data_IF_847365457065
#
_entry.id   IF_847365457065
#
_cell.length_a   1.000
_cell.length_b   1.000
_cell.length_c   1.000
_cell.angle_alpha   90.00
_cell.angle_beta   90.00
_cell.angle_gamma   90.00
#
_symmetry.space_group_name_H-M   'P 1'
#
loop_
_entity.id
_entity.type
_entity.pdbx_description
1 polymer ?
#
# COMPACT_ATOMS: atom_id res chain seq x y z
N UNK A 1 17.07 13.52 -30.46
CA UNK A 1 16.11 13.43 -28.92
C UNK A 1 14.99 12.87 -29.25
N UNK A 2 14.24 12.12 -28.14
CA UNK A 2 13.10 11.97 -27.85
C UNK A 2 12.68 11.82 -26.60
N UNK A 3 11.88 11.93 -26.28
CA UNK A 3 11.27 11.70 -24.65
C UNK A 3 10.61 10.10 -24.78
N UNK A 4 11.03 9.33 -23.94
CA UNK A 4 10.49 7.48 -23.58
C UNK A 4 9.42 7.60 -22.06
N UNK A 5 8.55 7.48 -22.34
CA UNK A 5 7.80 6.86 -21.12
C UNK A 5 8.11 5.12 -20.96
N UNK A 6 9.22 4.95 -19.96
CA UNK A 6 8.58 3.29 -19.60
C UNK A 6 7.84 3.10 -18.42
N UNK A 7 7.66 1.95 -18.59
CA UNK A 7 6.97 1.04 -16.84
C UNK A 7 7.54 -0.77 -17.36
N UNK A 8 6.84 -1.24 -15.98
CA UNK A 8 7.52 -2.61 -15.72
C UNK A 8 7.68 -3.53 -16.97
N UNK A 9 6.27 -3.44 -18.07
CA UNK A 9 6.66 -3.89 -19.32
C UNK A 9 7.86 -3.77 -20.32
N UNK A 10 8.59 -2.84 -19.82
CA UNK A 10 10.05 -2.49 -20.21
C UNK A 10 10.93 -4.02 -19.56
N UNK A 11 10.81 -3.53 -18.14
CA UNK A 11 11.52 -5.15 -17.58
C UNK A 11 11.17 -6.59 -17.94
N UNK A 12 9.59 -6.51 -18.34
CA UNK A 12 9.46 -7.89 -18.31
C UNK A 12 9.78 -8.12 -19.33
N UNK A 13 9.79 -7.40 -20.72
CA UNK A 13 10.18 -7.41 -22.42
C UNK A 13 11.86 -7.88 -22.29
N UNK A 14 12.52 -7.49 -21.08
CA UNK A 14 14.00 -7.51 -21.33
C UNK A 14 14.16 -8.83 -20.19
N UNK A 15 12.81 -9.80 -20.09
CA UNK A 15 13.40 -10.99 -19.04
C UNK A 15 13.71 -10.99 -17.38
N UNK A 16 13.73 -9.24 -16.90
CA UNK A 16 13.58 -9.80 -15.84
C UNK A 16 12.60 -9.97 -14.98
N UNK A 17 12.84 -10.69 -13.86
CA UNK A 17 11.87 -11.08 -12.91
C UNK A 17 10.93 -9.81 -12.09
N UNK A 18 10.53 -8.94 -12.80
CA UNK A 18 9.96 -7.94 -11.81
C UNK A 18 8.38 -7.98 -12.01
N UNK A 19 7.96 -9.21 -12.15
CA UNK A 19 6.34 -9.19 -11.65
C UNK A 19 5.52 -9.07 -10.73
N UNK A 20 4.34 -8.18 -10.38
CA UNK A 20 4.40 -8.28 -8.96
C UNK A 20 3.75 -9.81 -8.75
N UNK A 21 3.30 -10.51 -9.75
CA UNK A 21 3.12 -12.19 -9.40
C UNK A 21 4.41 -12.63 -8.45
N UNK A 22 5.50 -12.76 -9.16
CA UNK A 22 6.80 -12.75 -8.61
C UNK A 22 7.18 -12.63 -7.40
N UNK A 23 6.80 -10.92 -7.38
CA UNK A 23 6.77 -10.12 -5.87
C UNK A 23 5.84 -11.01 -4.49
N UNK A 24 4.43 -11.48 -5.19
CA UNK A 24 3.55 -11.76 -4.36
C UNK A 24 4.37 -12.80 -3.35
N UNK A 25 4.52 -14.15 -4.41
CA UNK A 25 5.89 -15.40 -4.24
C UNK A 25 6.43 -14.94 -3.11
N UNK A 26 7.53 -14.15 -3.31
CA UNK A 26 8.59 -13.85 -2.96
C UNK A 26 7.76 -13.01 -1.20
N UNK A 27 6.96 -12.14 -1.28
CA UNK A 27 6.22 -12.25 0.38
C UNK A 27 6.10 -13.40 0.78
N UNK A 28 4.99 -14.13 0.11
CA UNK A 28 4.98 -15.33 1.08
C UNK A 28 6.10 -16.30 1.22
N UNK A 29 7.46 -16.22 1.30
CA UNK A 29 8.17 -16.55 1.13
C UNK A 29 9.33 -16.12 2.29
N UNK A 30 9.05 -14.92 2.37
CA UNK A 30 9.98 -13.94 3.00
C UNK A 30 9.47 -13.85 4.37
N UNK A 31 8.24 -12.92 3.77
CA UNK A 31 7.01 -12.08 5.20
C UNK A 31 5.96 -12.34 5.31
N UNK A 32 5.43 -13.78 5.33
CA UNK A 32 4.03 -14.17 5.37
C UNK A 32 3.17 -13.11 6.34
N UNK A 33 3.75 -12.65 7.10
CA UNK A 33 2.40 -11.85 7.78
C UNK A 33 1.76 -10.35 6.58
N UNK A 34 2.95 -9.93 5.85
CA UNK A 34 2.41 -9.25 5.28
C UNK A 34 1.78 -9.14 3.89
N UNK A 35 1.92 -10.61 3.52
CA UNK A 35 1.32 -11.20 2.16
C UNK A 35 0.10 -11.63 2.65
N UNK A 36 -0.03 -12.02 3.73
CA UNK A 36 -1.87 -12.18 4.86
C UNK A 36 -2.28 -10.98 4.38
N UNK A 37 -1.85 -9.98 5.46
CA UNK A 37 -2.20 -8.63 4.97
C UNK A 37 -3.21 -8.20 3.71
N UNK A 38 -1.88 -8.45 2.89
CA UNK A 38 -2.35 -8.18 1.47
C UNK A 38 -4.06 -9.00 1.16
N UNK A 39 -3.65 -10.24 1.76
CA UNK A 39 -5.13 -10.91 0.83
C UNK A 39 -6.31 -10.91 1.42
N UNK A 40 -5.88 -10.94 3.04
CA UNK A 40 -7.19 -10.86 4.18
C UNK A 40 -7.70 -9.48 4.70
N UNK A 41 -7.08 -8.37 4.14
CA UNK A 41 -7.41 -6.72 4.37
C UNK A 41 -7.14 -6.03 3.14
N UNK A 42 -6.36 -6.53 2.15
CA UNK A 42 -6.58 -5.57 0.89
C UNK A 42 -7.11 -6.52 -0.43
N UNK A 43 -7.89 -7.30 0.07
CA UNK A 43 -8.76 -8.05 -1.06
C UNK A 43 -8.02 -9.18 -2.35
N UNK A 44 -6.72 -9.41 -1.59
CA UNK A 44 -5.60 -9.97 -2.74
C UNK A 44 -6.52 -11.37 -2.90
N UNK A 45 -6.25 -11.72 -3.96
CA UNK A 45 -6.72 -13.30 -4.09
C UNK A 45 -4.94 -13.83 -3.68
N UNK A 46 -5.30 -14.90 -2.90
CA UNK A 46 -4.24 -15.99 -2.48
C UNK A 46 -3.48 -16.52 -3.76
N UNK A 47 -2.22 -16.89 -4.49
CA UNK A 47 -1.44 -17.00 -5.19
C UNK A 47 -1.54 -18.64 -5.14
N UNK A 48 -1.55 -19.20 -6.28
CA UNK A 48 -1.77 -20.57 -6.06
C UNK A 48 0.01 -21.19 -5.84
N UNK A 49 -0.03 -22.07 -5.30
CA UNK A 49 1.94 -22.58 -4.79
C UNK A 49 3.20 -22.31 -5.66
N UNK A 50 2.55 -22.68 -7.08
CA UNK A 50 3.40 -22.47 -8.56
C UNK A 50 2.97 -21.36 -9.21
N UNK A 51 3.60 -20.75 -9.83
CA UNK A 51 3.39 -19.38 -10.51
C UNK A 51 3.19 -19.71 -11.71
N UNK A 52 3.17 -20.86 -12.52
CA UNK A 52 2.88 -21.30 -13.79
C UNK A 52 1.91 -21.76 -13.83
N UNK A 53 0.87 -21.49 -12.99
CA UNK A 53 -0.31 -22.61 -12.82
C UNK A 53 -1.25 -20.61 -12.41
N UNK A 54 -0.72 -19.75 -12.41
CA UNK A 54 -1.68 -18.72 -11.92
C UNK A 54 -2.40 -18.31 -13.42
N UNK A 55 -3.78 -18.34 -12.99
CA UNK A 55 -4.96 -17.70 -13.76
C UNK A 55 -4.61 -16.52 -13.69
N UNK A 56 -4.29 -15.30 -14.58
CA UNK A 56 -3.61 -13.95 -14.35
C UNK A 56 -5.31 -13.24 -14.48
N UNK A 57 -6.29 -13.92 -14.67
CA UNK A 57 -7.63 -13.23 -14.83
C UNK A 57 -8.52 -12.99 -13.72
N UNK A 58 -7.94 -14.38 -13.19
CA UNK A 58 -8.24 -14.42 -11.15
C UNK A 58 -7.65 -13.51 -10.37
N UNK A 59 -6.39 -13.36 -11.00
CA UNK A 59 -5.67 -12.37 -9.76
C UNK A 59 -5.56 -10.91 -10.57
N UNK A 60 -6.64 -10.41 -10.54
CA UNK A 60 -6.58 -8.79 -11.36
C UNK A 60 -5.71 -7.98 -10.57
N UNK A 61 -6.39 -7.85 -9.00
CA UNK A 61 -5.48 -6.75 -8.00
C UNK A 61 -3.67 -7.14 -8.13
N UNK A 62 -3.32 -8.43 -8.55
CA UNK A 62 -1.76 -8.78 -8.32
C UNK A 62 -1.09 -8.20 -9.59
N UNK A 63 -2.32 -8.29 -10.83
CA UNK A 63 -1.82 -7.40 -12.11
C UNK A 63 -1.62 -5.85 -12.10
N UNK A 64 -2.40 -5.32 -11.55
CA UNK A 64 -2.93 -3.94 -11.15
C UNK A 64 -2.43 -3.73 -9.58
N UNK A 65 -0.94 -4.06 -8.87
CA UNK A 65 -1.00 -4.07 -7.96
C UNK A 65 -0.67 -2.93 -7.07
N UNK A 66 -0.04 -1.55 -8.15
CA UNK A 66 -0.23 -0.19 -7.45
C UNK A 66 -0.88 0.58 -7.19
N UNK A 67 -2.27 0.07 -8.11
CA UNK A 67 -3.49 0.82 -8.24
C UNK A 67 -4.13 0.33 -6.72
N UNK A 68 -4.10 -1.23 -6.45
CA UNK A 68 -4.61 -1.88 -5.55
C UNK A 68 -4.46 -2.13 -4.20
N UNK A 69 -3.07 -0.93 -4.14
CA UNK A 69 -2.77 -0.52 -2.47
C UNK A 69 -3.26 0.23 -1.93
N UNK A 70 -4.93 0.54 -2.69
CA UNK A 70 -5.91 1.70 -2.30
C UNK A 70 -7.02 1.16 -1.69
N UNK A 71 -7.28 0.10 -1.79
CA UNK A 71 -8.36 -0.96 -1.25
C UNK A 71 -8.54 -1.69 -0.40
N UNK A 72 -8.44 -0.94 0.65
CA UNK A 72 -8.20 -1.56 2.47
C UNK A 72 -9.77 -2.23 2.64
N UNK A 73 -10.02 -3.22 3.10
CA UNK A 73 -11.05 -4.06 3.37
C UNK A 73 -11.13 -3.39 5.04
N UNK A 74 -12.30 -2.46 5.15
CA UNK A 74 -12.05 -2.17 6.40
C UNK A 74 -13.44 -3.30 7.41
N UNK A 75 -14.26 -4.00 6.71
CA UNK A 75 -15.05 -4.73 7.34
C UNK A 75 -14.18 -6.26 7.82
N UNK A 76 -13.38 -6.63 6.93
CA UNK A 76 -12.81 -7.67 7.47
C UNK A 76 -11.86 -7.21 8.40
N UNK A 77 -11.16 -5.79 8.06
CA UNK A 77 -10.10 -5.32 9.29
C UNK A 77 -11.06 -5.65 10.72
N UNK A 78 -12.50 -5.27 10.85
CA UNK A 78 -13.56 -4.44 11.73
C UNK A 78 -13.75 -6.15 13.12
N UNK A 79 -14.13 -6.85 11.61
CA UNK A 79 -14.44 -8.78 12.04
C UNK A 79 -13.24 -9.05 12.81
N UNK A 80 -12.43 -9.18 12.25
CA UNK A 80 -10.70 -9.85 12.96
C UNK A 80 -10.58 -9.26 14.21
N UNK A 81 -10.81 -8.35 14.04
CA UNK A 81 -10.01 -7.54 15.88
C UNK A 81 -11.37 -6.87 16.32
N UNK A 82 -12.36 -6.91 16.48
CA UNK A 82 -13.26 -6.25 17.22
C UNK A 82 -13.09 -7.05 18.97
N UNK A 83 -13.01 -8.42 18.64
CA UNK A 83 -12.24 -8.82 19.94
C UNK A 83 -11.30 -8.11 21.01
N UNK A 84 -10.21 -7.13 20.35
CA UNK A 84 -9.71 -6.70 21.10
C UNK A 84 -10.02 -4.81 21.49
N UNK A 85 -11.61 -4.73 21.16
CA UNK A 85 -12.61 -3.61 22.14
C UNK A 85 -12.80 -3.72 23.38
N UNK A 86 -12.27 -2.54 24.07
CA UNK A 86 -12.39 -2.68 25.03
C UNK A 86 -13.41 -3.13 26.03
N UNK A 87 -13.81 -4.07 26.50
CA UNK A 87 -14.70 -4.42 27.41
C UNK A 87 -15.46 -4.67 28.77
N UNK A 88 -15.57 -3.06 29.32
CA UNK A 88 -15.47 -1.94 30.81
C UNK A 88 -16.35 -2.83 31.47
N UNK A 89 -17.46 -3.65 31.08
CA UNK A 89 -17.91 -4.43 32.00
C UNK A 89 -17.98 -5.97 31.98
N UNK A 90 -16.55 -6.16 31.60
CA UNK A 90 -15.69 -7.82 32.31
C UNK A 90 -15.49 -7.50 33.42
N UNK A 91 -15.34 -8.18 34.45
CA UNK A 91 -14.90 -8.45 35.40
C UNK A 91 -12.96 -8.58 35.28
N UNK A 92 -12.69 -9.13 34.48
CA UNK A 92 -11.35 -9.55 33.98
C UNK A 92 -10.60 -7.96 33.31
N UNK A 93 -11.59 -6.71 32.68
CA UNK A 93 -10.88 -5.77 32.48
C UNK A 93 -9.36 -4.82 33.31
N UNK A 94 -8.46 -4.44 32.20
CA UNK A 94 -7.41 -3.77 32.90
C UNK A 94 -7.12 -2.39 32.11
N UNK A 95 -6.57 -1.43 32.31
CA UNK A 95 -6.13 -0.50 32.04
C UNK A 95 -5.25 -0.52 30.53
N UNK A 96 -4.78 -2.11 30.37
CA UNK A 96 -3.61 -2.19 29.12
C UNK A 96 -4.89 -2.83 28.01
N UNK A 97 -6.33 -2.89 27.91
CA UNK A 97 -7.14 -3.37 27.42
C UNK A 97 -7.70 -1.96 26.60
N UNK A 98 -7.54 -0.93 27.13
CA UNK A 98 -7.86 0.02 26.29
C UNK A 98 -6.90 0.85 24.93
N UNK A 99 -5.39 0.01 24.91
CA UNK A 99 -4.80 0.63 24.07
C UNK A 99 -4.41 -0.97 22.84
N UNK A 100 -5.10 -1.80 23.10
CA UNK A 100 -4.88 -3.04 22.62
C UNK A 100 -5.43 -3.38 21.05
N UNK A 101 -6.55 -2.52 20.78
CA UNK A 101 -6.86 -2.49 19.30
C UNK A 101 -6.09 -1.58 18.79
N UNK A 102 -5.27 -0.43 19.47
CA UNK A 102 -4.68 0.72 18.35
C UNK A 102 -3.19 0.23 18.49
N UNK A 103 -2.97 -0.40 19.07
CA UNK A 103 -1.42 -1.15 18.92
C UNK A 103 -1.68 -2.26 17.56
N UNK A 104 -2.29 -3.11 17.91
CA UNK A 104 -2.72 -3.72 17.02
C UNK A 104 -2.54 -3.43 15.18
N UNK A 105 -3.18 -2.45 15.52
CA UNK A 105 -3.79 -1.86 14.36
C UNK A 105 -2.49 -0.84 14.09
N UNK A 106 -1.54 -0.44 14.18
CA UNK A 106 -0.41 0.37 14.30
C UNK A 106 0.10 -1.09 13.75
N UNK A 107 0.52 -1.67 13.89
CA UNK A 107 1.43 -3.30 13.78
C UNK A 107 0.97 -3.24 12.25
N UNK A 108 0.05 -3.47 12.01
CA UNK A 108 -0.76 -3.73 10.58
C UNK A 108 -0.49 -2.83 9.77
N UNK A 109 -0.35 -1.80 9.96
CA UNK A 109 -0.22 -0.45 9.27
C UNK A 109 1.43 -0.08 8.42
N UNK A 110 1.83 -0.30 9.74
CA UNK A 110 3.19 -0.55 9.74
C UNK A 110 3.86 -1.62 8.85
N UNK A 111 3.40 -2.57 8.85
CA UNK A 111 3.75 -4.16 7.95
C UNK A 111 3.12 -3.29 6.42
N UNK A 112 1.49 -3.10 6.28
CA UNK A 112 1.42 -2.54 5.06
C UNK A 112 1.73 -1.10 4.49
N UNK A 113 2.61 -0.78 5.12
CA UNK A 113 3.29 1.10 4.54
C UNK A 113 4.88 0.84 4.64
N UNK A 114 5.57 0.96 6.10
CA UNK A 114 7.28 0.70 5.75
C UNK A 114 7.42 -1.05 5.52
N UNK A 115 6.76 -1.72 6.01
CA UNK A 115 7.05 -3.60 5.78
C UNK A 115 7.14 -3.33 4.51
N UNK A 116 6.05 -3.49 3.93
CA UNK A 116 5.93 -3.81 2.47
C UNK A 116 6.99 -3.13 1.27
N UNK A 117 7.37 -1.50 1.87
CA UNK A 117 8.01 -1.01 1.13
C UNK A 117 9.06 -1.52 1.14
N UNK A 118 9.97 -2.15 2.48
CA UNK A 118 11.24 -2.74 2.66
C UNK A 118 11.47 -3.66 1.95
N UNK A 119 10.16 -4.89 2.23
CA UNK A 119 10.31 -6.13 1.48
C UNK A 119 10.26 -5.71 0.25
N UNK A 120 9.87 -4.56 -1.00
CA UNK A 120 9.56 -4.69 -2.14
C UNK A 120 10.92 -4.08 -2.89
N UNK A 121 11.60 -3.03 -2.00
CA UNK A 121 13.25 -2.34 -2.31
C UNK A 121 13.58 -3.69 -2.34
N UNK A 122 13.99 -4.61 -1.07
CA UNK A 122 14.44 -5.80 -1.32
C UNK A 122 14.04 -6.89 -2.25
N UNK A 123 13.08 -7.12 -2.79
CA UNK A 123 12.68 -7.87 -4.04
C UNK A 123 13.60 -7.05 -5.43
N UNK A 124 13.50 -5.82 -5.52
CA UNK A 124 14.07 -5.15 -6.60
C UNK A 124 15.25 -5.03 -6.55
N UNK A 125 16.19 -5.21 -5.51
CA UNK A 125 17.73 -5.19 -5.37
C UNK A 125 17.82 -6.61 -5.67
N UNK A 126 17.23 -7.56 -5.28
CA UNK A 126 17.89 -8.98 -5.72
C UNK A 126 17.03 -9.58 -7.30
N UNK A 127 17.16 -8.22 -7.78
CA UNK A 127 16.15 -8.86 -9.31
C UNK A 127 17.68 -9.74 -10.59
N UNK A 128 17.44 -10.20 -11.14
CA UNK A 128 18.90 -10.84 -11.32
C UNK A 128 18.82 -9.99 -13.42
N UNK A 129 20.07 -9.64 -13.39
CA UNK A 129 19.76 -9.03 -14.87
C UNK A 129 20.30 -10.58 -15.82
N UNK A 130 19.31 -11.31 -16.68
CA UNK A 130 19.73 -12.19 -17.63
C UNK A 130 21.17 -10.97 -18.62
N UNK A 131 21.69 -12.38 -19.14
CA UNK A 131 22.32 -11.83 -20.78
C UNK A 131 21.89 -10.98 -21.77
N UNK A 132 21.56 -9.71 -22.10
CA UNK A 132 20.90 -9.13 -23.07
C UNK A 132 20.29 -10.05 -24.42
N UNK A 133 19.58 -10.38 -24.60
CA UNK A 133 18.60 -11.16 -25.76
C UNK A 133 19.01 -9.71 -27.15
N UNK A 134 19.64 -9.91 -27.88
CA UNK A 134 19.91 -8.87 -28.36
C UNK A 134 19.19 -8.90 -29.68
N UNK A 135 17.78 -9.87 -29.96
CA UNK A 135 16.53 -10.26 -30.96
C UNK A 135 15.50 -9.16 -30.37
N UNK A 136 15.71 -9.07 -28.78
CA UNK A 136 14.78 -8.34 -27.63
C UNK A 136 15.27 -7.09 -27.45
N UNK A 137 16.32 -6.73 -27.94
CA UNK A 137 16.82 -5.29 -27.47
C UNK A 137 16.11 -3.81 -28.49
N UNK A 138 15.62 -3.16 -28.00
CA UNK A 138 15.22 -1.75 -28.87
C UNK A 138 16.03 -1.20 -29.27
N UNK A 139 15.38 -0.38 -30.47
CA UNK A 139 16.50 0.93 -31.08
C UNK A 139 15.92 1.99 -30.39
N UNK A 140 16.82 2.42 -29.17
CA UNK A 140 16.58 3.58 -28.33
C UNK A 140 17.60 4.53 -28.60
N UNK A 141 17.32 5.74 -28.77
CA UNK A 141 18.23 7.31 -28.93
C UNK A 141 19.41 7.07 -27.63
N UNK A 142 20.66 7.37 -27.46
CA UNK A 142 21.50 7.70 -26.45
C UNK A 142 21.40 9.04 -26.27
N UNK A 143 20.55 10.03 -27.27
CA UNK A 143 20.63 11.29 -26.97
C UNK A 143 19.30 11.91 -26.21
N UNK A 144 18.12 11.10 -25.99
CA UNK A 144 16.73 11.11 -25.20
C UNK A 144 16.29 10.85 -23.68
N UNK A 145 15.86 11.40 -23.23
CA UNK A 145 15.53 11.65 -21.91
C UNK A 145 14.39 10.55 -21.49
N UNK A 146 14.07 9.99 -20.88
CA UNK A 146 13.08 9.25 -20.01
C UNK A 146 12.58 9.63 -18.31
N UNK A 147 11.45 8.84 -18.79
CA UNK A 147 10.45 9.04 -17.74
C UNK A 147 10.33 7.56 -17.23
N UNK A 148 11.00 6.42 -16.09
CA UNK A 148 11.07 5.83 -15.61
C UNK A 148 9.66 5.30 -14.19
N UNK A 149 8.72 4.52 -14.69
CA UNK A 149 8.37 4.18 -13.32
C UNK A 149 8.44 2.45 -12.91
N UNK A 150 10.00 2.55 -13.34
CA UNK A 150 10.30 1.30 -13.15
C UNK A 150 11.22 1.41 -11.87
N UNK A 151 11.78 1.00 -11.05
CA UNK A 151 12.43 0.86 -9.58
C UNK A 151 13.79 0.28 -10.31
N UNK A 152 14.21 -0.62 -11.36
CA UNK A 152 15.37 -1.15 -11.94
C UNK A 152 16.38 -0.04 -12.36
N UNK A 153 17.31 -0.62 -12.86
CA UNK A 153 18.25 0.19 -13.42
C UNK A 153 19.01 -0.25 -15.16
N UNK A 154 17.73 -1.02 -15.10
CA UNK A 154 17.77 -1.63 -17.23
C UNK A 154 18.02 -0.93 -18.13
N UNK A 155 17.44 0.64 -18.04
CA UNK A 155 18.53 1.41 -19.32
C UNK A 155 19.41 1.19 -18.92
N UNK A 156 20.20 1.37 -17.81
CA UNK A 156 21.32 1.61 -17.68
C UNK A 156 22.49 0.61 -17.95
N UNK A 157 22.18 -0.53 -17.60
CA UNK A 157 23.01 -2.19 -17.85
C UNK A 157 22.93 -2.36 -19.28
N UNK A 158 22.00 -2.53 -19.86
CA UNK A 158 21.07 -2.57 -21.06
C UNK A 158 21.59 -1.77 -22.15
N UNK A 159 21.50 -0.54 -22.21
CA UNK A 159 21.31 0.59 -23.53
C UNK A 159 22.63 1.78 -22.97
N UNK A 160 23.32 1.50 -21.49
CA UNK A 160 24.39 2.65 -21.17
C UNK A 160 23.78 4.06 -21.31
N UNK A 161 22.34 4.19 -20.89
CA UNK A 161 21.81 5.05 -20.25
C UNK A 161 22.46 6.20 -19.21
N UNK A 162 22.98 7.40 -19.30
CA UNK A 162 23.23 7.85 -18.37
C UNK A 162 22.31 8.37 -16.81
N UNK A 163 22.20 8.15 -15.98
CA UNK A 163 21.20 8.92 -14.78
C UNK A 163 21.08 10.38 -14.62
N UNK A 164 21.11 11.10 -15.31
CA UNK A 164 20.98 12.36 -15.78
C UNK A 164 19.86 12.53 -16.55
N UNK A 165 19.98 11.59 -17.39
CA UNK A 165 18.68 11.51 -18.70
C UNK A 165 17.61 10.49 -18.26
N UNK A 166 17.42 10.26 -17.11
CA UNK A 166 15.96 9.33 -16.49
C UNK A 166 15.93 9.61 -15.28
N UNK A 167 14.76 9.84 -15.02
CA UNK A 167 13.64 10.59 -14.33
C UNK A 167 12.65 9.31 -13.14
N UNK A 168 13.39 9.26 -12.44
CA UNK A 168 12.82 7.90 -11.90
C UNK A 168 11.62 8.89 -10.78
N UNK A 169 10.59 8.74 -11.38
CA UNK A 169 9.04 9.47 -10.54
C UNK A 169 8.72 8.74 -9.55
N UNK A 170 9.01 7.77 -9.32
CA UNK A 170 9.34 6.41 -7.82
C UNK A 170 10.19 6.31 -7.11
N UNK A 171 11.29 6.75 -7.40
CA UNK A 171 12.99 6.50 -7.15
C UNK A 171 13.32 5.26 -7.28
N UNK A 172 14.47 5.31 -7.04
CA UNK A 172 15.20 4.06 -8.20
C UNK A 172 15.39 3.20 -6.95
N UNK A 173 15.77 1.93 -6.83
CA UNK A 173 15.54 0.86 -5.49
C UNK A 173 17.34 0.74 -5.41
N UNK A 174 17.97 1.14 -6.18
CA UNK A 174 19.47 1.32 -5.83
C UNK A 174 20.02 2.30 -5.17
N UNK A 175 19.42 3.18 -5.14
CA UNK A 175 19.33 4.64 -4.04
C UNK A 175 18.70 4.49 -2.93
N UNK A 176 19.39 5.93 -2.18
CA UNK A 176 18.97 6.21 -0.83
C UNK A 176 17.45 6.59 -0.70
N UNK A 177 17.51 7.45 -1.87
CA UNK A 177 15.61 7.57 -2.43
C UNK A 177 14.39 7.03 -1.87
N UNK A 178 13.64 7.33 -0.75
CA UNK A 178 12.58 6.48 -0.60
C UNK A 178 11.66 6.46 -1.91
N UNK A 179 11.54 4.93 -1.91
CA UNK A 179 10.76 4.32 -2.99
C UNK A 179 8.92 4.69 -2.49
N UNK A 180 8.18 5.23 -3.64
CA UNK A 180 6.52 5.53 -3.58
C UNK A 180 6.39 3.91 -4.44
N UNK A 181 5.50 3.43 -3.74
CA UNK A 181 5.09 2.32 -3.80
C UNK A 181 3.22 3.02 -4.03
N UNK A 182 2.66 2.70 -5.22
CA UNK A 182 1.29 2.60 -5.48
C UNK A 182 0.55 4.24 -5.73
N UNK A 183 -0.42 4.13 -6.75
CA UNK A 183 -1.04 5.46 -7.38
C UNK A 183 -2.06 5.54 -7.62
N UNK A 184 -3.24 5.14 -6.55
CA UNK A 184 -4.40 5.41 -6.22
C UNK A 184 -5.28 6.44 -6.23
N UNK A 185 -4.62 7.50 -6.15
CA UNK A 185 -5.29 9.12 -5.60
C UNK A 185 -5.89 9.63 -7.05
N UNK A 186 -7.37 10.03 -7.18
CA UNK A 186 -7.88 11.13 -7.31
C UNK A 186 -6.83 12.18 -7.16
N UNK A 187 -6.33 13.07 -7.86
CA UNK A 187 -5.76 14.31 -7.80
C UNK A 187 -6.69 15.88 -6.96
N UNK A 188 -8.03 15.21 -7.04
CA UNK A 188 -9.10 16.03 -6.39
C UNK A 188 -8.84 15.82 -4.70
N UNK A 189 -8.15 14.74 -4.15
CA UNK A 189 -7.75 14.82 -3.08
C UNK A 189 -6.41 15.29 -2.61
N UNK A 190 -5.67 16.42 -3.42
CA UNK A 190 -5.03 17.11 -3.18
C UNK A 190 -5.39 18.58 -2.83
N UNK A 191 -7.19 18.80 -3.09
CA UNK A 191 -7.27 20.00 -3.37
C UNK A 191 -7.56 20.52 -1.74
N UNK A 192 -6.79 21.48 -1.25
CA UNK A 192 -6.12 21.82 0.50
C UNK A 192 -7.95 22.63 0.33
N UNK A 193 -8.79 21.78 1.42
CA UNK A 193 -9.61 22.59 1.91
C UNK A 193 -9.04 22.76 3.30
N UNK A 194 -9.20 24.61 3.26
CA UNK A 194 -9.51 25.26 4.47
C UNK A 194 -9.75 24.48 5.48
N UNK A 195 -9.29 23.94 6.62
CA UNK A 195 -10.08 23.83 7.88
C UNK A 195 -10.51 24.48 8.57
N UNK A 196 -11.90 24.79 8.72
CA UNK A 196 -12.25 25.50 9.71
C UNK A 196 -12.30 25.35 10.86
N UNK A 197 -11.59 25.82 11.75
CA UNK A 197 -11.79 25.52 13.62
C UNK A 197 -12.72 24.40 13.69
N UNK A 198 -13.36 23.30 13.94
CA UNK A 198 -14.32 22.96 14.68
C UNK A 198 -14.77 24.11 15.73
N UNK A 199 -15.95 24.69 15.90
CA UNK A 199 -16.66 25.07 17.61
C UNK A 199 -16.56 23.87 18.61
N UNK A 200 -15.78 23.40 19.04
CA UNK A 200 -16.21 22.57 19.99
C UNK A 200 -17.49 23.07 20.74
N UNK A 201 -18.63 22.53 20.94
CA UNK A 201 -19.23 21.96 22.23
C UNK A 201 -19.29 21.57 23.47
N UNK A 202 -19.36 21.73 24.62
CA UNK A 202 -19.07 20.98 25.80
C UNK A 202 -20.50 20.18 25.90
N UNK A 203 -19.77 18.44 26.13
CA UNK A 203 -20.07 17.22 26.20
C UNK A 203 -20.80 17.23 27.62
N UNK A 204 -21.66 17.12 27.87
CA UNK A 204 -22.36 17.25 29.04
C UNK A 204 -23.32 15.77 29.00
N UNK A 205 -22.79 14.83 29.56
CA UNK A 205 -23.13 13.83 29.75
C UNK A 205 -22.40 12.34 28.95
N UNK A 206 -21.50 11.66 29.69
CA UNK A 206 -21.48 10.33 28.87
C UNK A 206 -21.74 9.51 29.42
N UNK A 207 -22.52 8.78 28.63
CA UNK A 207 -22.69 7.51 28.95
C UNK A 207 -21.70 6.81 28.19
N UNK A 208 -21.49 5.47 29.38
CA UNK A 208 -20.41 4.30 29.22
C UNK A 208 -19.94 4.15 27.69
N UNK A 209 -21.10 3.83 26.63
CA UNK A 209 -20.76 3.70 25.27
C UNK A 209 -20.56 4.86 24.54
N UNK A 210 -20.05 5.93 24.70
CA UNK A 210 -19.71 7.35 24.15
C UNK A 210 -18.45 7.49 24.37
N UNK A 211 -17.67 6.93 25.58
CA UNK A 211 -16.58 6.89 25.86
C UNK A 211 -15.57 6.04 24.71
N UNK A 212 -16.20 4.62 24.70
CA UNK A 212 -15.74 3.83 23.67
C UNK A 212 -15.59 4.17 21.98
N UNK A 213 -16.69 5.04 21.97
CA UNK A 213 -17.45 6.06 20.51
C UNK A 213 -15.81 6.66 20.41
N UNK A 214 -15.80 7.31 21.33
CA UNK A 214 -14.86 8.79 20.87
C UNK A 214 -13.27 7.76 21.40
N UNK A 215 -12.68 6.94 21.12
CA UNK A 215 -11.32 6.84 21.16
C UNK A 215 -11.45 5.82 19.99
N UNK A 216 -12.76 5.04 19.66
CA UNK A 216 -11.96 4.69 17.83
C UNK A 216 -12.18 5.86 17.29
N UNK A 217 -13.07 6.57 17.09
CA UNK A 217 -12.85 7.91 16.24
C UNK A 217 -11.67 8.51 16.64
N UNK A 218 -11.32 9.18 17.68
CA UNK A 218 -9.91 9.63 17.73
C UNK A 218 -9.21 8.59 17.20
N UNK A 219 -9.02 7.51 17.21
CA UNK A 219 -7.88 6.29 17.01
C UNK A 219 -8.15 6.49 15.44
N UNK A 220 -9.18 6.48 14.84
CA UNK A 220 -9.53 6.81 12.78
C UNK A 220 -9.12 7.45 12.92
N UNK A 221 -9.57 8.74 13.33
CA UNK A 221 -9.09 10.20 13.42
C UNK A 221 -7.44 10.31 12.83
N UNK A 222 -6.99 10.00 13.96
CA UNK A 222 -5.00 10.14 14.15
C UNK A 222 -4.21 9.48 12.75
N UNK A 223 -5.36 8.34 12.35
CA UNK A 223 -5.26 7.44 10.96
C UNK A 223 -5.14 7.96 9.83
N UNK A 224 -6.22 8.93 9.63
CA UNK A 224 -6.31 9.69 8.48
C UNK A 224 -5.14 10.49 8.21
N UNK A 225 -4.76 11.36 9.21
CA UNK A 225 -3.65 11.95 9.47
C UNK A 225 -2.17 11.76 8.98
N UNK A 226 -1.66 10.14 9.23
CA UNK A 226 -0.51 9.39 8.85
C UNK A 226 -0.43 8.78 7.48
N UNK A 227 -1.77 8.87 7.36
CA UNK A 227 -1.98 8.03 5.77
C UNK A 227 -2.29 9.62 4.61
N UNK A 228 -1.30 10.40 5.30
CA UNK A 228 -0.80 11.28 4.54
C UNK A 228 0.08 11.65 3.35
N UNK A 229 0.92 10.02 3.00
CA UNK A 229 1.15 9.56 1.79
C UNK A 229 -0.26 9.06 1.54
N UNK A 230 -0.93 9.57 0.96
CA UNK A 230 -1.39 8.54 -0.09
C UNK A 230 -3.34 8.13 -0.31
N UNK A 231 -4.15 7.86 0.96
CA UNK A 231 -5.62 6.90 0.70
C UNK A 231 -6.54 7.83 1.76
N UNK A 232 -6.46 8.77 2.82
CA UNK A 232 -7.01 9.33 3.87
C UNK A 232 -8.45 9.70 3.30
N UNK A 233 -9.47 9.79 2.45
CA UNK A 233 -10.50 10.74 2.85
C UNK A 233 -11.94 10.05 2.07
N UNK A 234 -11.39 9.05 1.65
CA UNK A 234 -12.79 7.97 1.18
C UNK A 234 -12.83 6.98 2.12
N UNK A 235 -12.15 6.53 3.33
CA UNK A 235 -11.96 5.59 4.47
C UNK A 235 -13.14 6.39 5.51
N UNK A 236 -12.76 7.90 5.31
CA UNK A 236 -13.67 8.62 6.87
C UNK A 236 -15.08 9.09 6.13
N UNK A 237 -15.46 8.66 5.30
CA UNK A 237 -17.07 8.77 4.48
C UNK A 237 -17.67 7.53 4.77
N UNK A 238 -17.08 6.25 4.57
CA UNK A 238 -17.51 5.08 4.67
C UNK A 238 -17.58 4.58 5.85
N UNK A 239 -16.32 4.82 6.95
CA UNK A 239 -16.79 4.28 8.23
C UNK A 239 -17.71 4.77 8.76
N UNK A 240 -17.74 6.57 8.38
CA UNK A 240 -18.66 7.27 9.19
C UNK A 240 -20.17 6.84 8.65
N UNK A 241 -20.36 6.57 7.49
CA UNK A 241 -21.80 6.03 7.05
C UNK A 241 -22.07 4.63 7.34
N UNK A 242 -21.12 3.67 7.73
CA UNK A 242 -21.35 2.54 8.32
C UNK A 242 -21.69 2.04 9.71
N UNK A 243 -20.88 3.16 10.53
CA UNK A 243 -20.92 3.48 12.36
C UNK A 243 -22.67 4.27 12.34
N UNK A 244 -23.06 4.76 11.43
CA UNK A 244 -24.20 5.73 10.90
C UNK A 244 -25.32 4.33 11.12
N UNK A 245 -25.01 3.87 10.82
CA UNK A 245 -26.18 2.51 10.54
C UNK A 245 -26.07 1.54 11.20
N UNK A 246 -25.07 1.37 11.67
CA UNK A 246 -25.46 0.55 13.21
C UNK A 246 -25.30 0.83 14.56
N UNK A 247 -26.00 2.21 14.25
CA UNK A 247 -26.86 3.30 15.56
C UNK A 247 -27.97 3.25 15.66
N UNK A 248 -28.62 2.68 14.17
CA UNK A 248 -30.24 2.83 14.59
C UNK A 248 -30.97 1.59 14.54
N UNK A 249 -30.06 0.51 15.45
CA UNK A 249 -30.75 -0.48 16.00
C UNK A 249 -30.36 -0.94 16.89
#
# INVERSE_FOLDING_TARGET
MKLYIIGNGFDLHHELDTSYFSFGDYLRKKDQDIYDHLVDFMGFTDLPPKLSAVDKSKHFLWSDFENSLAGLDTESVLEEFCYLLPQISSPDFRDKDWGSLSIEMERILKNLTEGLLTQFKSFILQVNYPELNLNKRLRIDSDSIFISFNYTETLQKYYGIDDRQILYIHGKASSDQQLILGHGIDPINFEERKQSRPKMQPMKNLKSGVSVWLIITITLMKWESRLLINTSLVLLRILKKSLLTALNF
#
